data_IF_378177238841
#
_entry.id   IF_378177238841
#
_cell.length_a   1.000
_cell.length_b   1.000
_cell.length_c   1.000
_cell.angle_alpha   90.00
_cell.angle_beta   90.00
_cell.angle_gamma   90.00
#
_symmetry.space_group_name_H-M   'P 1'
#
loop_
_entity.id
_entity.type
_entity.pdbx_description
1 polymer ?
#
# COMPACT_ATOMS: atom_id res chain seq x y z
N UNK A 1 -12.42 6.58 -3.22
CA UNK A 1 -11.78 5.32 -3.90
C UNK A 1 -11.06 4.63 -2.51
N UNK A 2 -11.04 3.16 -3.14
CA UNK A 2 -10.26 2.29 -2.00
C UNK A 2 -9.05 1.64 -2.60
N UNK A 3 -7.77 1.76 -1.60
CA UNK A 3 -6.85 1.37 -1.54
C UNK A 3 -6.80 -0.29 -0.48
N UNK A 4 -6.46 -1.19 -1.66
CA UNK A 4 -5.67 -2.34 -1.17
C UNK A 4 -4.34 -3.17 -0.74
N UNK A 5 -4.27 -3.35 0.05
CA UNK A 5 -3.40 -3.45 0.53
C UNK A 5 -3.18 -5.47 1.20
N UNK A 6 -2.37 -6.06 0.35
CA UNK A 6 -2.21 -7.28 0.36
C UNK A 6 -0.90 -7.67 0.88
N UNK A 7 -0.65 -9.39 1.04
CA UNK A 7 0.52 -9.50 1.61
C UNK A 7 0.65 -11.22 0.99
N UNK A 8 1.62 -11.46 0.17
CA UNK A 8 1.90 -12.85 -0.72
C UNK A 8 3.62 -13.27 -0.65
N UNK A 9 3.76 -14.59 0.14
CA UNK A 9 4.71 -15.32 0.31
C UNK A 9 4.45 -16.32 -0.69
N UNK A 10 5.44 -16.72 -1.56
CA UNK A 10 5.52 -17.40 -2.74
C UNK A 10 6.08 -18.54 -2.38
N UNK A 11 5.94 -19.63 -3.26
CA UNK A 11 6.77 -21.23 -3.41
C UNK A 11 8.26 -21.22 -3.05
N UNK A 12 8.68 -19.90 -3.61
CA UNK A 12 10.08 -19.82 -3.25
C UNK A 12 10.60 -19.00 -1.97
N UNK A 13 10.30 -19.09 -1.25
CA UNK A 13 9.91 -17.95 -0.29
C UNK A 13 9.96 -16.30 -0.25
N UNK A 14 9.83 -16.21 -1.65
CA UNK A 14 9.84 -14.60 -1.73
C UNK A 14 8.55 -13.76 -1.31
N UNK A 15 8.59 -12.74 -0.64
CA UNK A 15 7.96 -11.84 -0.26
C UNK A 15 7.60 -10.92 -0.25
N UNK A 16 5.83 -10.55 -0.65
CA UNK A 16 5.79 -9.06 -1.28
C UNK A 16 4.62 -8.80 -0.08
N UNK A 17 4.91 -7.40 -0.66
CA UNK A 17 3.44 -6.45 -0.10
C UNK A 17 2.80 -5.87 -1.36
N UNK A 18 1.81 -5.67 -1.71
CA UNK A 18 1.13 -5.26 -2.97
C UNK A 18 0.50 -4.40 -2.56
N UNK A 19 0.43 -3.42 -2.98
CA UNK A 19 -0.75 -1.97 -2.79
C UNK A 19 -1.05 -2.04 -4.47
N UNK A 20 -3.22 -1.90 -4.09
CA UNK A 20 -3.86 -1.37 -5.09
C UNK A 20 -4.47 -0.78 -5.13
N UNK A 21 -4.76 0.30 -6.06
CA UNK A 21 -6.49 0.78 -6.12
C UNK A 21 -7.09 0.65 -6.69
N UNK A 22 -8.55 0.08 -5.92
CA UNK A 22 -9.38 -0.91 -6.43
C UNK A 22 -10.62 -0.22 -7.58
N UNK A 23 -10.26 1.24 -7.03
CA UNK A 23 -11.34 2.39 -8.47
C UNK A 23 -10.86 2.29 -9.21
N UNK A 24 -9.85 1.61 -9.86
CA UNK A 24 -9.29 1.72 -11.51
C UNK A 24 -8.95 0.22 -11.72
N UNK A 25 -9.20 0.03 -12.95
CA UNK A 25 -9.00 -1.43 -14.15
C UNK A 25 -7.88 -0.96 -14.28
N UNK A 26 -7.00 -0.15 -14.19
CA UNK A 26 -5.17 0.36 -14.37
C UNK A 26 -4.03 -0.33 -13.88
N UNK A 27 -3.95 -2.14 -13.52
CA UNK A 27 -3.55 -2.73 -13.10
C UNK A 27 -1.90 -1.88 -12.96
N UNK A 28 -1.20 -1.44 -14.04
CA UNK A 28 -0.26 -0.70 -13.88
C UNK A 28 0.05 0.41 -13.26
N UNK A 29 -0.99 0.47 -11.92
CA UNK A 29 -0.36 1.35 -10.96
C UNK A 29 -0.56 1.01 -9.94
N UNK A 30 0.09 -0.94 -9.73
CA UNK A 30 -0.07 -1.51 -8.17
C UNK A 30 1.49 -1.43 -8.00
N UNK A 31 1.77 -1.02 -6.48
CA UNK A 31 2.87 -0.88 -6.02
C UNK A 31 3.36 -2.18 -5.43
N UNK A 32 3.93 -3.19 -5.83
CA UNK A 32 4.86 -4.07 -5.29
C UNK A 32 6.26 -3.95 -4.89
N UNK A 33 6.21 -4.37 -3.54
CA UNK A 33 7.62 -3.95 -2.49
C UNK A 33 7.77 -5.74 -2.47
N UNK A 34 9.08 -6.00 -2.86
CA UNK A 34 9.65 -7.49 -2.60
C UNK A 34 10.24 -6.76 -0.69
N UNK A 35 10.62 -8.25 -0.20
CA UNK A 35 10.79 -7.81 1.12
C UNK A 35 12.01 -8.84 1.60
N UNK A 36 12.44 -9.58 0.72
CA UNK A 36 13.88 -10.60 0.69
C UNK A 36 15.15 -9.63 0.34
N UNK A 37 14.91 -8.57 -0.52
CA UNK A 37 16.33 -7.99 -0.43
C UNK A 37 16.66 -7.13 0.73
N UNK A 38 17.74 -7.44 1.47
CA UNK A 38 18.14 -6.37 2.64
C UNK A 38 18.48 -5.34 2.14
N UNK A 39 17.30 -4.28 3.09
CA UNK A 39 17.04 -2.72 2.58
C UNK A 39 18.21 -2.12 2.25
N UNK A 40 18.84 -2.29 1.20
CA UNK A 40 20.36 -1.17 1.15
C UNK A 40 19.45 -0.15 -0.19
N UNK A 41 18.91 0.33 -0.48
CA UNK A 41 18.35 1.84 -0.99
C UNK A 41 17.11 2.02 -1.20
N UNK A 42 17.04 3.68 -0.69
CA UNK A 42 15.54 4.43 -0.94
C UNK A 42 14.46 3.85 -1.86
N UNK A 43 14.39 2.48 -2.40
CA UNK A 43 13.79 2.45 -3.46
C UNK A 43 12.11 1.86 -3.44
N UNK A 44 11.66 2.42 -2.05
CA UNK A 44 10.62 2.05 -1.06
C UNK A 44 9.98 3.13 -0.91
N UNK A 45 10.38 4.55 -0.38
CA UNK A 45 9.94 5.83 -0.12
C UNK A 45 9.18 6.34 -1.85
N UNK A 46 10.06 6.53 -2.64
CA UNK A 46 10.21 7.45 -3.53
C UNK A 46 9.12 6.39 -4.10
N UNK A 47 8.91 5.16 -4.38
CA UNK A 47 7.66 4.41 -5.34
C UNK A 47 6.30 4.82 -4.51
N UNK A 48 6.52 4.62 -2.99
CA UNK A 48 5.10 4.96 -2.28
C UNK A 48 5.09 6.65 -2.00
N UNK A 49 5.59 7.26 -2.45
CA UNK A 49 5.33 9.02 -2.81
C UNK A 49 4.43 9.16 -3.80
N UNK A 50 5.33 8.56 -5.08
CA UNK A 50 4.97 8.63 -6.39
C UNK A 50 3.60 7.43 -6.45
N UNK A 51 3.21 7.09 -6.16
CA UNK A 51 1.65 6.20 -5.69
C UNK A 51 0.90 7.25 -4.78
N UNK A 52 1.36 7.43 -3.88
CA UNK A 52 0.13 8.22 -3.15
C UNK A 52 0.10 9.60 -4.06
N UNK A 53 0.90 10.11 -4.56
CA UNK A 53 1.11 11.29 -5.76
C UNK A 53 -0.21 11.19 -6.47
N UNK A 54 0.02 10.03 -7.58
CA UNK A 54 -0.64 9.54 -8.48
C UNK A 54 -2.30 9.34 -7.78
N UNK A 55 -2.43 8.20 -6.84
CA UNK A 55 -3.90 8.66 -6.17
C UNK A 55 -4.77 9.57 -5.60
N UNK A 56 -3.83 10.70 -5.27
CA UNK A 56 -4.72 11.69 -5.16
C UNK A 56 -4.57 12.79 -6.49
N UNK A 57 -3.77 12.54 -7.61
CA UNK A 57 -4.45 13.20 -8.45
C UNK A 57 -4.97 12.71 -9.54
N UNK A 58 -5.13 11.52 -9.54
CA UNK A 58 -6.46 10.42 -10.04
C UNK A 58 -7.92 10.66 -8.98
N UNK A 59 -7.72 11.14 -7.86
CA UNK A 59 -9.22 11.32 -7.21
C UNK A 59 -9.63 12.91 -7.06
N UNK A 60 -11.17 12.95 -7.95
CA UNK A 60 -11.64 13.86 -8.12
C UNK A 60 -12.17 14.50 -6.32
N UNK A 61 -11.56 14.43 -5.47
CA UNK A 61 -11.95 14.73 -3.96
C UNK A 61 -12.83 13.65 -3.75
N UNK A 62 -12.97 12.32 -3.49
CA UNK A 62 -13.89 11.15 -2.82
C UNK A 62 -13.26 10.90 -1.80
N UNK A 63 -13.85 10.59 -0.33
CA UNK A 63 -13.40 9.96 0.04
C UNK A 63 -12.46 8.54 0.11
N UNK A 64 -11.36 8.31 0.77
CA UNK A 64 -10.33 7.22 0.53
C UNK A 64 -10.78 6.34 1.67
N UNK A 65 -10.58 4.68 1.35
CA UNK A 65 -10.84 3.81 2.73
C UNK A 65 -9.90 2.82 2.19
N UNK A 66 -9.46 1.92 3.08
CA UNK A 66 -8.40 0.62 3.13
C UNK A 66 -9.36 -0.47 3.37
N UNK A 67 -8.83 -1.35 2.29
CA UNK A 67 -8.99 -2.87 2.66
C UNK A 67 -7.86 -3.48 3.12
N UNK A 68 -7.85 -4.20 3.95
CA UNK A 68 -6.35 -5.27 4.07
C UNK A 68 -6.90 -6.52 4.03
N UNK A 69 -6.09 -7.01 3.45
CA UNK A 69 -6.48 -8.70 3.06
C UNK A 69 -6.46 -9.73 4.35
N UNK A 70 -6.75 -10.49 4.53
CA UNK A 70 -6.92 -11.23 5.31
C UNK A 70 -5.26 -12.34 5.94
N UNK A 71 -4.57 -12.23 4.65
CA UNK A 71 -3.14 -12.59 4.70
C UNK A 71 -2.43 -11.42 5.55
N UNK A 72 -2.65 -10.29 4.67
CA UNK A 72 -1.78 -9.03 5.27
C UNK A 72 -1.88 -8.84 6.60
N UNK A 73 -3.22 -8.42 7.33
CA UNK A 73 -3.58 -8.85 9.06
C UNK A 73 -3.15 -10.18 9.46
N UNK A 74 -3.19 -11.09 8.85
CA UNK A 74 -2.68 -12.37 9.68
C UNK A 74 -1.22 -11.97 9.92
N UNK A 75 -0.29 -11.55 8.94
CA UNK A 75 1.33 -11.29 9.09
C UNK A 75 1.45 -10.04 9.56
N UNK A 76 0.61 -8.91 10.14
CA UNK A 76 0.88 -7.47 10.21
C UNK A 76 1.99 -7.54 12.15
N UNK A 77 1.36 -8.74 12.64
CA UNK A 77 2.52 -9.20 13.89
C UNK A 77 3.76 -9.62 13.42
N UNK A 78 4.29 -10.19 12.34
CA UNK A 78 5.23 -11.00 12.46
C UNK A 78 5.98 -9.92 11.59
N UNK A 79 5.47 -9.80 10.66
CA UNK A 79 6.23 -9.07 9.49
C UNK A 79 6.29 -7.27 9.38
N UNK A 80 7.77 -6.51 10.58
CA UNK A 80 6.80 -5.42 10.43
C UNK A 80 6.86 -4.13 9.46
N UNK A 81 7.68 -4.70 8.57
CA UNK A 81 7.34 -4.25 6.98
C UNK A 81 5.92 -3.71 7.02
N UNK A 82 4.99 -4.56 7.05
CA UNK A 82 3.86 -4.85 6.80
C UNK A 82 2.68 -3.62 7.29
N UNK A 83 3.34 -4.35 8.94
CA UNK A 83 2.48 -3.47 9.36
C UNK A 83 2.76 -1.72 9.71
N UNK A 84 4.15 -1.12 8.99
CA UNK A 84 4.60 -0.13 8.73
C UNK A 84 3.96 0.28 7.70
N UNK A 85 3.45 -0.20 6.47
CA UNK A 85 3.15 -0.05 5.31
C UNK A 85 1.50 0.13 6.02
N UNK A 86 0.74 -0.85 6.43
CA UNK A 86 -0.74 -0.49 7.06
C UNK A 86 -1.07 0.76 7.39
N UNK A 87 0.33 1.13 8.42
CA UNK A 87 0.18 2.53 9.61
C UNK A 87 -0.19 3.67 8.47
N UNK A 88 0.88 3.60 7.93
CA UNK A 88 1.39 4.56 6.94
C UNK A 88 0.28 5.05 5.86
N UNK A 89 -0.51 3.97 5.25
CA UNK A 89 -2.07 4.28 4.79
C UNK A 89 -2.55 4.30 5.01
N UNK A 90 -3.26 3.75 6.54
CA UNK A 90 -4.17 4.48 7.78
C UNK A 90 -4.01 5.88 7.60
N UNK A 91 -3.00 6.03 8.19
CA UNK A 91 -2.45 7.70 8.55
C UNK A 91 -2.91 8.81 7.03
N UNK A 92 -2.11 8.33 6.23
CA UNK A 92 -2.53 8.84 4.87
C UNK A 92 -3.82 8.88 4.49
N UNK A 93 -4.45 7.49 4.29
CA UNK A 93 -6.37 8.16 4.31
C UNK A 93 -7.12 9.52 4.73
N UNK A 94 -6.40 8.68 6.39
CA UNK A 94 -7.18 9.85 7.53
C UNK A 94 -6.94 11.18 7.28
N UNK A 95 -5.46 11.64 6.87
CA UNK A 95 -5.39 13.04 6.86
C UNK A 95 -5.90 13.83 5.54
N UNK A 96 -6.04 12.37 4.41
CA UNK A 96 -6.59 12.91 3.11
C UNK A 96 -7.79 13.05 3.59
N UNK A 97 -8.86 12.30 3.79
CA UNK A 97 -10.27 13.09 4.12
C UNK A 97 -10.41 13.88 5.36
N UNK A 98 -9.56 13.86 6.05
CA UNK A 98 -9.90 15.58 7.15
C UNK A 98 -9.78 16.58 6.03
N UNK A 99 -9.05 16.74 5.36
CA UNK A 99 -8.82 17.66 4.37
C UNK A 99 -9.75 17.85 3.05
N UNK A 100 -10.39 17.12 2.60
CA UNK A 100 -11.76 17.28 1.98
C UNK A 100 -12.83 17.52 2.52
N UNK A 101 -13.09 17.46 3.74
CA UNK A 101 -13.69 17.74 4.91
C UNK A 101 -14.43 19.42 4.77
#
# INVERSE_FOLDING_TARGET
>A
MTIKIDYEQKSDESKFITISNLSTTKTDRNLKINLDKKVDSDWNRDKINDFLFTLVAEDGRSEMTIQITDRAEKNRQDVKEINFIIQLFEAFVKFYNEGIK
#
